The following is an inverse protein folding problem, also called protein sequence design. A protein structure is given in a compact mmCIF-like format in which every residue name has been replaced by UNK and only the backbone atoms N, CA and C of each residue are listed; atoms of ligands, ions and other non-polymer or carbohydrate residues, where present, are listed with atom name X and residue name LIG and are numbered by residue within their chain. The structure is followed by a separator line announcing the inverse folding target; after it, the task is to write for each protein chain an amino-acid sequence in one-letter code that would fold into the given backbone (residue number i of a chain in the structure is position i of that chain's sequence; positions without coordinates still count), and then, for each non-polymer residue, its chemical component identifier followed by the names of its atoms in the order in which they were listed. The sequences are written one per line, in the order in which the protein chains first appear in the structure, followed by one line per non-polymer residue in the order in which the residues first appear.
data_IF_895405533750
#
_entry.id   IF_895405533750
#
_cell.length_a   1.000
_cell.length_b   1.000
_cell.length_c   1.000
_cell.angle_alpha   90.00
_cell.angle_beta   90.00
_cell.angle_gamma   90.00
#
_symmetry.space_group_name_H-M   'P 1'
#
loop_
_entity.id
_entity.type
_entity.pdbx_description
1 polymer ?
#
# COMPACT_ATOMS: atom_id res chain seq x y z
N UNK A 1 -23.10 14.58 17.94
CA UNK A 1 -22.52 13.68 16.75
C UNK A 1 -22.78 14.56 15.01
N UNK A 2 -24.39 14.51 15.03
CA UNK A 2 -24.47 14.90 13.47
C UNK A 2 -24.52 15.98 13.43
N UNK A 3 -24.84 17.58 14.33
CA UNK A 3 -25.26 18.49 14.10
C UNK A 3 -23.65 19.02 14.21
N UNK A 4 -22.90 18.78 14.73
CA UNK A 4 -21.06 19.33 14.56
C UNK A 4 -20.74 18.95 13.87
N UNK A 5 -20.97 17.77 12.62
CA UNK A 5 -20.34 17.79 11.51
C UNK A 5 -20.95 18.85 10.25
N UNK A 6 -21.86 18.92 10.74
CA UNK A 6 -22.80 19.83 10.01
C UNK A 6 -22.37 21.02 9.95
N UNK A 7 -22.13 21.95 11.45
CA UNK A 7 -21.60 23.21 11.60
C UNK A 7 -20.20 23.10 10.78
N UNK A 8 -19.41 21.74 11.40
CA UNK A 8 -17.61 21.96 10.96
C UNK A 8 -18.10 22.35 9.29
N UNK A 9 -18.44 21.55 8.76
CA UNK A 9 -19.07 21.47 6.77
C UNK A 9 -19.09 22.81 6.69
N UNK A 10 -19.85 23.46 7.34
CA UNK A 10 -20.79 25.23 7.06
C UNK A 10 -19.46 26.54 6.83
N UNK A 11 -18.90 25.67 8.38
CA UNK A 11 -17.44 26.39 8.09
C UNK A 11 -16.27 26.43 8.07
N UNK A 12 -15.97 25.15 7.75
CA UNK A 12 -15.16 24.68 6.50
C UNK A 12 -15.57 25.50 5.35
N UNK A 13 -16.54 25.39 4.69
CA UNK A 13 -16.82 26.14 3.02
C UNK A 13 -17.18 27.15 3.12
N UNK A 14 -16.92 27.78 4.50
CA UNK A 14 -17.18 29.73 4.31
C UNK A 14 -15.52 29.78 4.50
N UNK A 15 -14.89 29.21 5.17
CA UNK A 15 -13.15 29.65 5.38
C UNK A 15 -12.56 29.43 4.23
N UNK A 16 -13.08 27.88 3.60
CA UNK A 16 -12.68 28.19 1.85
C UNK A 16 -13.62 27.36 1.17
N UNK A 17 -13.85 28.10 0.42
CA UNK A 17 -14.87 29.01 -0.90
C UNK A 17 -14.64 27.31 -1.45
N UNK A 18 -15.72 26.67 -2.19
CA UNK A 18 -15.86 25.51 -2.84
C UNK A 18 -15.46 25.56 -4.32
N UNK A 19 -15.41 26.90 -4.80
CA UNK A 19 -15.12 27.30 -5.91
C UNK A 19 -13.01 26.61 -6.30
N UNK A 20 -12.49 26.64 -4.71
CA UNK A 20 -11.07 26.46 -5.10
C UNK A 20 -10.69 24.93 -4.26
N UNK A 21 -12.08 24.50 -3.68
CA UNK A 21 -11.33 22.73 -3.29
C UNK A 21 -11.29 21.98 -4.48
N UNK A 22 -12.20 21.90 -5.82
CA UNK A 22 -11.94 20.74 -6.67
C UNK A 22 -10.48 21.31 -7.11
N UNK A 23 -9.84 22.60 -7.68
CA UNK A 23 -8.81 22.89 -8.52
C UNK A 23 -7.85 22.10 -6.91
N UNK A 24 -7.82 22.49 -6.23
CA UNK A 24 -6.85 21.36 -5.53
C UNK A 24 -6.77 20.17 -5.07
N UNK A 25 -8.16 19.48 -5.40
CA UNK A 25 -8.07 18.39 -5.14
C UNK A 25 -7.49 17.12 -6.44
N UNK A 26 -7.78 18.53 -7.87
CA UNK A 26 -7.43 17.50 -8.73
C UNK A 26 -5.78 17.75 -8.50
N UNK A 27 -4.94 18.62 -8.21
CA UNK A 27 -3.33 18.49 -8.31
C UNK A 27 -2.79 17.88 -7.17
N UNK A 28 -3.70 17.88 -5.76
CA UNK A 28 -3.55 17.12 -4.87
C UNK A 28 -3.73 15.31 -5.32
N UNK A 29 -4.67 15.46 -6.17
CA UNK A 29 -5.06 13.53 -7.06
C UNK A 29 -4.42 13.54 -7.79
N UNK A 30 -3.26 14.33 -8.60
CA UNK A 30 -2.30 13.94 -9.38
C UNK A 30 -1.03 13.88 -8.91
N UNK A 31 -0.94 14.25 -7.92
CA UNK A 31 0.26 13.99 -6.68
C UNK A 31 0.19 13.22 -6.18
N UNK A 32 -1.01 12.79 -5.50
CA UNK A 32 -1.71 11.04 -4.19
C UNK A 32 -1.00 10.16 -5.76
N UNK A 33 -1.66 10.20 -6.86
CA UNK A 33 -1.48 9.33 -8.23
C UNK A 33 0.02 8.73 -8.56
N UNK A 34 0.72 10.30 -8.28
CA UNK A 34 2.58 9.44 -8.99
C UNK A 34 3.32 9.27 -7.24
N UNK A 35 2.91 9.93 -6.29
CA UNK A 35 3.46 8.89 -4.98
C UNK A 35 2.72 7.20 -4.76
N UNK A 36 1.58 7.15 -5.28
CA UNK A 36 1.11 5.44 -5.41
C UNK A 36 2.21 5.18 -6.38
N UNK A 37 2.54 5.53 -7.67
CA UNK A 37 2.97 4.73 -8.50
C UNK A 37 4.54 4.58 -8.05
N UNK A 38 5.22 5.30 -7.48
CA UNK A 38 6.54 5.02 -6.87
C UNK A 38 6.53 4.33 -5.69
N UNK A 39 5.37 4.43 -4.96
CA UNK A 39 5.13 3.28 -3.72
C UNK A 39 5.03 2.07 -3.94
N UNK A 40 4.60 1.85 -5.09
CA UNK A 40 3.99 0.67 -5.54
C UNK A 40 5.44 -0.34 -6.27
N UNK A 41 6.28 0.48 -7.10
CA UNK A 41 7.57 0.21 -7.32
C UNK A 41 8.21 0.15 -6.31
N UNK A 42 8.52 0.43 -5.09
CA UNK A 42 9.38 0.69 -4.40
C UNK A 42 8.52 -0.62 -3.56
N UNK A 43 7.48 -1.06 -3.27
CA UNK A 43 6.67 -1.95 -2.05
C UNK A 43 6.81 -3.61 -3.19
N UNK A 44 6.92 -3.76 -4.68
CA UNK A 44 7.37 -4.69 -5.74
C UNK A 44 8.75 -4.59 -5.64
N UNK A 45 9.91 -3.91 -5.51
CA UNK A 45 11.04 -3.85 -5.37
C UNK A 45 11.83 -4.63 -4.08
N UNK A 46 10.59 -4.22 -3.00
CA UNK A 46 10.87 -5.12 -1.55
C UNK A 46 10.42 -6.31 -1.70
N UNK A 47 8.96 -6.57 -2.08
CA UNK A 47 8.28 -7.95 -2.14
C UNK A 47 9.79 -8.84 -3.05
N UNK A 48 10.06 -8.74 -4.17
CA UNK A 48 11.31 -9.68 -4.75
C UNK A 48 11.90 -9.49 -4.08
N UNK A 49 12.95 -8.77 -3.39
CA UNK A 49 13.79 -9.42 -2.26
C UNK A 49 13.43 -10.13 -1.10
N UNK A 50 12.34 -9.77 -0.59
CA UNK A 50 11.54 -10.90 0.66
C UNK A 50 11.63 -12.60 -0.23
N UNK A 51 11.24 -12.74 -1.32
CA UNK A 51 10.39 -13.84 -2.23
C UNK A 51 12.01 -14.32 -2.14
N UNK A 52 13.10 -13.65 -3.03
CA UNK A 52 14.03 -14.83 -3.05
C UNK A 52 14.97 -14.93 -2.12
N UNK A 53 15.26 -14.08 -0.82
CA UNK A 53 15.17 -15.09 0.41
C UNK A 53 14.36 -16.19 0.97
N UNK A 54 12.96 -16.40 1.20
CA UNK A 54 12.04 -17.12 0.91
C UNK A 54 12.54 -18.39 0.70
N UNK A 55 12.84 -18.19 -1.31
CA UNK A 55 13.29 -19.17 -1.71
C UNK A 55 14.42 -19.95 -1.67
N UNK A 56 15.08 -19.33 -0.85
CA UNK A 56 16.17 -20.45 -0.74
C UNK A 56 16.46 -21.18 0.96
N UNK A 57 15.21 -20.96 1.33
CA UNK A 57 15.06 -21.16 2.55
C UNK A 57 14.11 -22.40 2.68
N UNK A 58 13.60 -22.06 1.42
CA UNK A 58 12.53 -22.72 1.35
C UNK A 58 12.86 -24.26 0.49
N UNK A 59 14.27 -23.94 -0.26
CA UNK A 59 15.05 -24.88 -1.02
C UNK A 59 15.50 -25.54 0.37
N UNK A 60 16.45 -25.22 1.73
CA UNK A 60 17.08 -25.68 2.53
C UNK A 60 16.29 -26.86 3.15
N UNK A 61 14.75 -26.58 3.07
CA UNK A 61 14.15 -26.74 4.00
C UNK A 61 13.51 -27.93 3.09
N UNK A 62 13.53 -28.20 1.98
CA UNK A 62 13.01 -29.05 1.06
C UNK A 62 14.03 -30.01 0.90
N UNK A 63 15.28 -29.76 0.86
CA UNK A 63 16.50 -30.60 0.63
C UNK A 63 16.79 -31.59 1.89
N UNK A 64 16.15 -30.63 2.95
CA UNK A 64 16.56 -31.53 4.53
C UNK A 64 15.26 -32.40 4.89
N UNK A 65 14.17 -32.14 4.08
CA UNK A 65 12.54 -32.96 3.83
C UNK A 65 12.97 -34.46 3.47
N UNK A 66 13.69 -33.87 1.66
CA UNK A 66 14.05 -35.40 0.82
C UNK A 66 14.86 -36.06 1.72
N UNK A 67 16.34 -35.60 2.68
CA UNK A 67 16.81 -36.44 3.23
C UNK A 67 15.73 -37.19 4.18
N UNK A 68 15.20 -36.52 4.90
CA UNK A 68 14.32 -36.97 5.85
C UNK A 68 13.19 -38.32 5.27
N UNK A 69 13.52 -38.08 3.86
CA UNK A 69 12.10 -38.96 3.47
C UNK A 69 12.56 -40.82 3.17
N UNK A 70 12.03 -41.50 4.51
CA UNK A 70 11.81 -43.06 4.12
C UNK A 70 11.28 -43.19 2.61
N UNK A 71 12.17 -43.91 2.11
CA UNK A 71 11.78 -44.49 0.85
C UNK A 71 10.88 -45.95 1.49
N UNK A 72 9.40 -45.43 0.93
CA UNK A 72 8.47 -46.82 1.70
C UNK A 72 7.83 -46.72 0.63
N UNK A 73 8.97 -48.09 -0.09
CA UNK A 73 8.32 -49.36 -0.83
C UNK A 73 6.64 -49.60 -0.60
#
# INVERSE_FOLDING_TARGET
MSLEILVILVVAILVFPPQKLPLLAKHMGYLLRQANRFKAHLHYWWEQQMHAAELEENQRKAEAADKHYPSKK
#
